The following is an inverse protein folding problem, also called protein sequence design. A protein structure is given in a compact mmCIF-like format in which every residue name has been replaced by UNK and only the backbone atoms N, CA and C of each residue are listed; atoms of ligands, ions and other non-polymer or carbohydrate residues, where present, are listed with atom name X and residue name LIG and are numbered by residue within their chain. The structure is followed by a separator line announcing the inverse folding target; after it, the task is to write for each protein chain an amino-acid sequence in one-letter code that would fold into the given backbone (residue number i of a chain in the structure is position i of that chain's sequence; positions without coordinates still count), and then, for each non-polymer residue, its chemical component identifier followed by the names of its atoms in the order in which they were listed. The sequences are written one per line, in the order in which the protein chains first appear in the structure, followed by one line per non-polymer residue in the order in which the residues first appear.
data_IF_373634884226
#
_entry.id   IF_373634884226
#
_cell.length_a   1.000
_cell.length_b   1.000
_cell.length_c   1.000
_cell.angle_alpha   90.00
_cell.angle_beta   90.00
_cell.angle_gamma   90.00
#
_symmetry.space_group_name_H-M   'P 1'
#
loop_
_entity.id
_entity.type
_entity.pdbx_description
1 polymer ?
#
# COMPACT_ATOMS: atom_id res chain seq x y z
N UNK A 1 -15.10 28.95 2.50
CA UNK A 1 -13.30 28.82 1.78
C UNK A 1 -12.70 27.95 2.83
N UNK A 2 -12.22 27.68 3.76
CA UNK A 2 -11.89 26.63 4.53
C UNK A 2 -12.02 25.61 4.35
N UNK A 3 -13.14 25.05 4.30
CA UNK A 3 -13.61 23.50 3.89
C UNK A 3 -13.60 23.24 2.69
N UNK A 4 -13.96 24.01 1.80
CA UNK A 4 -13.61 23.70 0.24
C UNK A 4 -11.86 23.06 0.41
N UNK A 5 -11.04 23.54 0.69
CA UNK A 5 -9.56 23.20 0.82
C UNK A 5 -9.26 22.02 1.99
N UNK A 6 -9.95 21.90 2.96
CA UNK A 6 -9.87 20.80 3.57
C UNK A 6 -10.42 19.35 3.12
N UNK A 7 -10.99 19.44 2.10
CA UNK A 7 -12.18 18.62 1.45
C UNK A 7 -11.17 18.09 0.51
N UNK A 8 -10.58 19.22 -0.44
CA UNK A 8 -9.78 18.96 -1.25
C UNK A 8 -8.59 18.02 -1.01
N UNK A 9 -7.61 18.94 0.17
CA UNK A 9 -6.71 17.84 1.09
C UNK A 9 -7.23 16.45 0.94
N UNK A 10 -8.49 16.49 1.37
CA UNK A 10 -8.49 15.15 2.18
C UNK A 10 -8.82 13.80 0.99
N UNK A 11 -9.28 14.56 -0.26
CA UNK A 11 -9.40 13.98 -1.05
C UNK A 11 -8.10 13.38 -1.75
N UNK A 12 -7.20 14.63 -2.14
CA UNK A 12 -5.47 14.30 -2.42
C UNK A 12 -5.25 12.58 -1.47
N UNK A 13 -5.74 12.84 -0.52
CA UNK A 13 -4.82 12.14 0.03
C UNK A 13 -5.53 10.48 0.19
N UNK A 14 -7.01 10.70 0.16
CA UNK A 14 -7.52 9.33 -0.19
C UNK A 14 -7.19 8.72 -1.73
N UNK A 15 -7.05 9.65 -2.86
CA UNK A 15 -6.59 9.33 -3.93
C UNK A 15 -5.22 8.34 -3.90
N UNK A 16 -4.29 9.65 -3.02
CA UNK A 16 -2.92 8.23 -2.69
C UNK A 16 -2.90 7.14 -2.41
N UNK A 17 -4.24 7.27 -1.09
CA UNK A 17 -4.03 6.04 -0.67
C UNK A 17 -4.66 4.71 -1.46
N UNK A 18 -5.61 5.34 -2.26
CA UNK A 18 -5.85 3.94 -3.25
C UNK A 18 -5.38 3.57 -4.49
N UNK A 19 -4.26 4.39 -4.80
CA UNK A 19 -3.42 3.73 -5.27
C UNK A 19 -2.39 3.51 -4.71
N UNK A 20 -1.62 3.57 -3.43
CA UNK A 20 -1.07 2.81 -3.03
C UNK A 20 -1.17 1.37 -3.04
N UNK A 21 -2.59 0.85 -2.51
CA UNK A 21 -3.50 0.16 -2.22
C UNK A 21 -3.37 -0.67 -3.67
N UNK A 22 -3.91 -0.08 -5.02
CA UNK A 22 -3.88 -1.07 -6.12
C UNK A 22 -2.52 -1.68 -6.55
N UNK A 23 -1.21 -0.91 -6.38
CA UNK A 23 -0.15 -1.43 -6.21
C UNK A 23 0.48 -2.72 -5.37
N UNK A 24 -0.32 -2.43 -3.87
CA UNK A 24 -0.32 -3.87 -3.26
C UNK A 24 -0.93 -4.49 -3.81
N UNK A 25 -2.28 -4.75 -4.33
CA UNK A 25 -2.78 -5.83 -4.84
C UNK A 25 -2.38 -6.25 -6.16
N UNK A 26 -1.04 -5.84 -6.97
CA UNK A 26 -0.35 -6.00 -7.97
C UNK A 26 -1.13 -5.34 -9.26
N UNK A 27 -2.47 -4.29 -8.79
CA UNK A 27 -2.76 -3.46 -10.19
C UNK A 27 -1.75 -2.28 -10.60
N UNK A 28 -2.46 -1.62 -11.30
CA UNK A 28 -1.44 -0.44 -11.78
C UNK A 28 -0.18 -0.62 -11.90
N UNK A 29 0.74 -1.40 -12.17
CA UNK A 29 1.74 -1.50 -11.87
C UNK A 29 2.86 -0.74 -12.93
N UNK A 30 2.50 -0.52 -13.92
CA UNK A 30 3.24 -0.06 -15.52
C UNK A 30 3.47 1.46 -15.32
N UNK A 31 3.46 2.38 -14.42
CA UNK A 31 4.05 3.43 -13.93
C UNK A 31 5.09 3.84 -13.12
N UNK A 32 5.57 2.34 -12.45
CA UNK A 32 6.31 2.28 -11.42
C UNK A 32 7.65 1.77 -11.80
N UNK A 33 8.86 2.28 -11.43
CA UNK A 33 10.11 1.67 -12.18
C UNK A 33 10.66 0.44 -11.49
N UNK A 34 11.34 -0.39 -12.01
CA UNK A 34 12.16 -1.55 -11.70
C UNK A 34 12.43 -1.23 -10.22
N UNK A 35 12.85 0.01 -9.56
CA UNK A 35 13.42 0.17 -8.00
C UNK A 35 12.49 0.23 -7.53
N UNK A 36 11.20 0.71 -7.80
CA UNK A 36 9.92 1.10 -6.74
C UNK A 36 8.89 -0.79 -6.91
N UNK A 37 9.10 -1.61 -8.09
CA UNK A 37 9.05 -2.76 -8.38
C UNK A 37 9.62 -3.43 -6.81
N UNK A 38 10.55 -3.56 -7.34
CA UNK A 38 11.78 -4.27 -6.52
C UNK A 38 11.29 -4.19 -4.60
N UNK A 39 11.14 -3.04 -4.13
CA UNK A 39 10.62 -2.20 -3.00
C UNK A 39 9.27 -2.61 -2.80
N UNK A 40 8.59 -2.85 -3.45
CA UNK A 40 7.31 -3.29 -3.31
C UNK A 40 6.62 -4.88 -3.30
N UNK A 41 8.06 -5.59 -4.27
CA UNK A 41 7.85 -7.01 -3.69
C UNK A 41 8.77 -7.65 -2.30
N UNK A 42 9.49 -6.95 -1.89
CA UNK A 42 10.42 -6.96 -0.60
C UNK A 42 9.34 -6.27 0.86
N UNK A 43 8.44 -5.11 0.46
CA UNK A 43 7.46 -5.02 1.43
C UNK A 43 6.30 -5.86 1.24
N UNK A 44 6.01 -6.61 0.39
CA UNK A 44 5.36 -7.51 0.88
C UNK A 44 5.78 -8.98 1.09
N UNK A 45 6.43 -9.32 0.67
CA UNK A 45 7.50 -10.42 1.56
C UNK A 45 7.92 -10.48 2.96
N UNK A 46 7.91 -9.62 3.35
CA UNK A 46 8.11 -8.91 4.97
C UNK A 46 6.69 -8.75 5.07
N UNK A 47 6.04 -8.36 5.00
CA UNK A 47 4.08 -8.65 5.06
C UNK A 47 3.46 -9.71 5.68
N UNK A 48 3.85 -10.73 4.27
CA UNK A 48 4.07 -11.90 4.35
C UNK A 48 4.23 -13.09 5.02
N UNK A 49 5.85 -12.89 5.76
CA UNK A 49 6.26 -13.39 6.46
C UNK A 49 6.09 -13.34 8.23
N UNK A 50 5.57 -11.88 8.38
CA UNK A 50 5.23 -11.48 9.49
C UNK A 50 3.34 -11.97 9.64
N UNK A 51 2.89 -12.14 8.59
CA UNK A 51 1.68 -12.78 9.06
C UNK A 51 1.39 -14.04 9.47
N UNK A 52 2.09 -14.91 8.11
CA UNK A 52 2.56 -16.34 8.75
C UNK A 52 3.01 -16.16 10.02
N UNK A 53 4.16 -15.80 10.40
CA UNK A 53 4.30 -16.24 12.00
C UNK A 53 3.63 -16.10 12.81
N UNK A 54 2.69 -15.21 12.67
CA UNK A 54 1.83 -14.97 13.55
C UNK A 54 0.70 -15.93 13.86
N UNK A 55 0.48 -16.17 12.49
CA UNK A 55 -0.55 -17.65 12.36
C UNK A 55 -0.24 -19.15 13.09
N UNK A 56 1.46 -19.07 12.99
CA UNK A 56 1.85 -20.21 13.43
C UNK A 56 2.20 -19.68 15.16
N UNK A 57 2.56 -18.90 15.35
CA UNK A 57 2.33 -18.84 17.37
C UNK A 57 0.65 -18.78 17.68
N UNK A 58 0.17 -18.23 16.94
CA UNK A 58 -1.51 -18.84 17.57
C UNK A 58 -1.89 -20.31 17.37
N UNK A 59 -1.67 -20.77 16.54
CA UNK A 59 -1.80 -22.24 16.41
C UNK A 59 -1.25 -23.05 17.18
N UNK A 60 0.28 -22.72 17.75
CA UNK A 60 0.61 -23.18 18.98
C UNK A 60 0.54 -22.91 20.32
#
# INVERSE_FOLDING_TARGET
MSWYQEVTKLKAKYESLQRTQRHLLGEDLGPLSVKELQNLEKQLEGALAQTRQRKVTLNT
#
